data_IF_872553117214
#
_entry.id   IF_872553117214
#
_cell.length_a   1.000
_cell.length_b   1.000
_cell.length_c   1.000
_cell.angle_alpha   90.00
_cell.angle_beta   90.00
_cell.angle_gamma   90.00
#
_symmetry.space_group_name_H-M   'P 1'
#
loop_
_entity.id
_entity.type
_entity.pdbx_description
1 polymer ?
#
# COMPACT_ATOMS: atom_id res chain seq x y z
N UNK A 1 3.24 11.34 18.92
CA UNK A 1 3.71 9.73 20.06
C UNK A 1 2.63 9.27 20.93
N UNK A 2 1.66 8.71 20.43
CA UNK A 2 -0.12 8.47 21.20
C UNK A 2 0.03 6.88 21.05
N UNK A 3 0.04 6.54 22.27
CA UNK A 3 -0.36 4.99 22.36
C UNK A 3 -1.97 5.13 22.98
N UNK A 4 -2.91 3.95 21.98
CA UNK A 4 -3.98 3.56 22.12
C UNK A 4 -4.20 2.45 22.90
N UNK A 5 -5.39 2.33 23.52
CA UNK A 5 -5.86 1.41 24.45
C UNK A 5 -7.53 0.98 23.79
N UNK A 6 -7.75 0.11 23.41
CA UNK A 6 -9.16 0.33 22.69
C UNK A 6 -9.90 -1.08 23.20
N UNK A 7 -11.61 -0.97 23.43
CA UNK A 7 -12.41 -1.86 23.48
C UNK A 7 -12.92 -2.51 22.20
N UNK A 8 -12.43 -1.74 21.77
CA UNK A 8 -12.53 -1.94 19.78
C UNK A 8 -11.63 -2.16 19.33
N UNK A 9 -11.65 -3.54 18.18
CA UNK A 9 -10.66 -3.69 17.70
C UNK A 9 -10.74 -2.81 16.17
N UNK A 10 -9.86 -2.91 14.98
CA UNK A 10 -9.76 -2.60 14.05
C UNK A 10 -10.32 -3.14 12.26
N UNK A 11 -11.50 -3.77 13.16
CA UNK A 11 -12.43 -4.58 11.92
C UNK A 11 -13.34 -3.84 11.49
N UNK A 12 -13.67 -3.93 10.68
CA UNK A 12 -14.87 -3.40 9.73
C UNK A 12 -15.90 -3.41 10.29
N UNK A 13 -16.50 -4.14 10.83
CA UNK A 13 -18.13 -4.41 11.42
C UNK A 13 -17.69 -5.16 12.74
N UNK A 14 -18.91 -4.12 13.55
CA UNK A 14 -18.97 -3.91 15.08
C UNK A 14 -20.24 -4.06 15.49
N UNK A 15 -20.54 -4.77 16.49
CA UNK A 15 -21.50 -5.00 17.15
C UNK A 15 -21.78 -3.28 17.29
N UNK A 16 -23.34 -2.81 17.63
CA UNK A 16 -23.59 -1.76 17.98
C UNK A 16 -23.88 -1.41 19.62
N UNK A 17 -22.93 -1.03 20.56
CA UNK A 17 -22.45 -0.92 22.17
C UNK A 17 -21.36 0.05 21.90
N UNK A 18 -21.41 0.36 23.65
CA UNK A 18 -20.90 1.53 24.26
C UNK A 18 -19.37 0.37 23.89
N UNK A 19 -18.14 1.09 23.61
CA UNK A 19 -16.88 1.21 23.72
C UNK A 19 -15.84 2.10 24.25
N UNK A 20 -14.65 1.78 24.72
CA UNK A 20 -13.90 3.11 25.51
C UNK A 20 -12.39 3.19 24.38
N UNK A 21 -12.10 4.16 24.32
CA UNK A 21 -10.44 4.63 23.76
C UNK A 21 -9.90 4.88 24.65
N UNK A 22 -8.82 4.67 24.90
CA UNK A 22 -7.65 5.74 26.16
C UNK A 22 -6.52 5.95 25.17
N UNK A 23 -6.48 7.25 25.46
CA UNK A 23 -4.80 7.98 24.38
C UNK A 23 -4.34 8.49 25.51
N UNK A 24 -2.97 7.77 25.72
CA UNK A 24 -1.98 8.12 26.23
C UNK A 24 -0.39 8.58 25.63
N UNK A 25 -0.13 9.97 25.85
CA UNK A 25 1.08 10.11 25.79
C UNK A 25 2.30 9.82 26.66
N UNK A 26 2.98 8.84 25.90
CA UNK A 26 4.49 7.86 26.03
C UNK A 26 5.61 7.53 25.54
N UNK A 27 6.26 8.22 25.03
CA UNK A 27 6.80 8.15 24.21
C UNK A 27 7.88 7.08 23.89
N UNK A 28 8.25 5.91 25.01
CA UNK A 28 8.79 4.45 25.24
C UNK A 28 7.94 3.71 24.65
N UNK A 29 6.49 3.79 25.20
CA UNK A 29 5.78 2.73 24.94
C UNK A 29 5.25 2.62 23.41
N UNK A 30 5.36 4.17 23.27
CA UNK A 30 4.87 4.25 21.41
C UNK A 30 6.34 3.65 20.60
N UNK A 31 7.56 3.57 21.31
CA UNK A 31 8.55 3.03 20.36
C UNK A 31 8.51 1.57 20.46
N UNK A 32 7.93 0.96 21.66
CA UNK A 32 8.29 -0.42 21.97
C UNK A 32 6.70 -0.66 21.12
N UNK A 33 5.84 -0.06 21.21
CA UNK A 33 4.71 -0.72 20.14
C UNK A 33 4.81 -0.96 18.65
N UNK A 34 5.36 0.01 18.45
CA UNK A 34 5.97 0.53 16.63
C UNK A 34 6.83 -0.67 16.52
N UNK A 35 7.94 -0.63 16.98
CA UNK A 35 8.71 -1.45 16.93
C UNK A 35 8.19 -2.98 17.04
N UNK A 36 7.29 -3.53 17.98
CA UNK A 36 6.44 -4.93 17.56
C UNK A 36 5.54 -5.24 16.85
N UNK A 37 4.94 -4.12 16.42
CA UNK A 37 4.11 -4.24 15.11
C UNK A 37 5.07 -4.53 13.60
N UNK A 38 6.05 -3.76 13.64
CA UNK A 38 6.95 -3.63 12.27
C UNK A 38 7.39 -5.06 12.27
N UNK A 39 8.11 -5.83 13.51
CA UNK A 39 8.67 -6.94 13.77
C UNK A 39 7.78 -7.96 13.60
N UNK A 40 6.33 -8.19 14.32
CA UNK A 40 5.52 -8.88 13.63
C UNK A 40 4.54 -8.89 12.32
N UNK A 41 5.06 -7.84 11.57
CA UNK A 41 4.22 -7.34 10.46
C UNK A 41 4.56 -8.51 9.35
N UNK A 42 3.77 -9.45 8.88
CA UNK A 42 4.60 -10.34 7.90
C UNK A 42 3.78 -9.19 6.33
N UNK A 43 3.62 -7.88 6.24
CA UNK A 43 3.29 -7.53 4.97
C UNK A 43 4.48 -6.30 4.95
N UNK A 44 5.87 -6.48 5.53
CA UNK A 44 7.03 -6.15 5.08
C UNK A 44 7.04 -5.94 3.64
N UNK A 45 6.61 -5.03 2.96
CA UNK A 45 6.71 -4.66 1.60
C UNK A 45 5.46 -3.43 1.04
N UNK A 46 4.86 -3.47 2.36
CA UNK A 46 3.40 -2.21 1.77
C UNK A 46 3.46 -1.14 3.00
N UNK A 47 4.41 -0.12 2.49
CA UNK A 47 4.50 1.11 3.62
C UNK A 47 3.21 1.24 3.51
N UNK A 48 2.66 2.13 4.58
CA UNK A 48 1.18 2.44 4.58
C UNK A 48 1.18 3.78 3.92
N UNK A 49 2.38 4.34 3.92
CA UNK A 49 2.69 5.75 3.47
C UNK A 49 2.76 5.67 1.68
N UNK A 50 2.89 4.08 1.14
CA UNK A 50 2.86 3.82 -0.30
C UNK A 50 1.13 4.09 -0.58
N UNK A 51 0.48 4.85 -0.38
CA UNK A 51 0.03 5.69 -1.61
C UNK A 51 1.04 5.40 -2.69
N UNK A 52 0.61 4.14 -3.56
CA UNK A 52 1.62 3.17 -4.46
C UNK A 52 0.99 4.11 -5.77
N UNK A 53 1.70 5.25 -5.95
CA UNK A 53 1.74 6.42 -6.97
C UNK A 53 1.51 5.68 -8.02
N UNK A 54 0.37 5.41 -8.23
CA UNK A 54 -0.29 4.31 -9.39
C UNK A 54 0.18 5.19 -10.40
N UNK A 55 1.48 4.27 -11.13
CA UNK A 55 1.95 4.39 -12.57
C UNK A 55 1.06 4.34 -13.59
N UNK A 56 -0.40 4.66 -13.63
CA UNK A 56 -1.81 4.51 -14.24
C UNK A 56 -1.78 5.03 -15.55
N UNK A 57 -1.92 6.78 -15.36
CA UNK A 57 -1.48 7.49 -16.37
C UNK A 57 0.04 7.97 -17.05
N UNK A 58 -0.43 8.11 -18.28
CA UNK A 58 0.83 8.35 -19.41
C UNK A 58 1.53 9.57 -18.98
N UNK A 59 1.11 10.33 -18.27
CA UNK A 59 1.38 11.62 -18.10
C UNK A 59 2.33 11.67 -16.36
N UNK A 60 2.07 10.53 -15.63
CA UNK A 60 2.85 10.13 -14.44
C UNK A 60 4.45 10.16 -14.70
N UNK A 61 4.88 11.20 -14.19
CA UNK A 61 6.75 11.23 -14.44
C UNK A 61 6.79 11.01 -13.40
N UNK A 62 6.47 10.81 -12.28
CA UNK A 62 7.04 10.02 -10.93
C UNK A 62 6.44 8.63 -10.69
N UNK A 63 6.90 7.86 -11.45
CA UNK A 63 6.85 6.22 -10.71
C UNK A 63 7.98 5.78 -10.06
N UNK A 64 8.03 4.79 -8.67
CA UNK A 64 8.83 4.86 -7.94
C UNK A 64 8.93 2.79 -8.35
N UNK A 65 10.14 2.35 -7.77
CA UNK A 65 9.97 0.75 -8.35
C UNK A 65 9.22 0.12 -7.41
N UNK A 66 8.47 -1.14 -8.26
CA UNK A 66 7.47 -2.05 -7.71
C UNK A 66 5.99 -1.03 -8.03
N UNK A 67 5.57 0.07 -8.06
CA UNK A 67 4.68 0.59 -8.39
C UNK A 67 4.24 -0.21 -9.75
N UNK A 68 2.50 -0.43 -9.85
CA UNK A 68 1.79 -1.10 -10.63
C UNK A 68 1.56 -0.41 -11.78
N UNK A 69 2.00 -1.11 -13.41
CA UNK A 69 1.45 0.04 -14.26
C UNK A 69 0.13 -0.77 -14.60
N UNK A 70 -0.61 0.26 -14.35
CA UNK A 70 -1.92 0.29 -15.59
C UNK A 70 -2.35 1.03 -16.40
N UNK A 71 -3.79 0.74 -16.89
CA UNK A 71 -4.38 1.48 -17.53
C UNK A 71 -4.77 2.61 -17.04
N UNK A 72 -4.72 4.09 -17.84
CA UNK A 72 -4.51 5.38 -17.63
C UNK A 72 -5.99 5.54 -17.60
N UNK A 73 -7.13 4.84 -17.78
CA UNK A 73 -8.79 4.70 -17.55
C UNK A 73 -8.78 4.35 -16.09
N UNK A 74 -7.93 3.87 -15.68
CA UNK A 74 -7.55 3.20 -14.10
C UNK A 74 -7.99 3.89 -12.96
N UNK A 75 -8.73 3.63 -11.92
CA UNK A 75 -8.99 4.30 -10.57
C UNK A 75 -8.33 3.77 -9.64
N UNK A 76 -7.88 2.41 -9.47
CA UNK A 76 -7.54 1.15 -8.68
C UNK A 76 -6.52 -0.10 -9.43
N UNK A 77 -5.18 0.31 -9.13
CA UNK A 77 -4.57 -0.28 -10.11
C UNK A 77 -4.39 -1.64 -9.49
N UNK A 78 -4.54 -2.23 -8.67
CA UNK A 78 -4.73 -3.56 -7.74
C UNK A 78 -5.73 -4.32 -8.88
N UNK A 79 -6.59 -4.09 -9.35
CA UNK A 79 -7.89 -4.61 -10.52
C UNK A 79 -7.37 -4.26 -11.78
N UNK A 80 -6.41 -3.60 -12.29
CA UNK A 80 -6.13 -2.99 -13.83
C UNK A 80 -5.27 -3.18 -14.16
N UNK A 81 -3.60 -3.95 -13.38
CA UNK A 81 -2.85 -4.08 -14.19
C UNK A 81 -2.91 -4.56 -15.61
N UNK A 82 -1.69 -4.21 -16.84
CA UNK A 82 -2.01 -4.76 -18.23
C UNK A 82 -1.26 -6.43 -17.93
N UNK A 83 -1.89 -7.03 -19.22
CA UNK A 83 -1.61 -8.41 -19.23
C UNK A 83 0.06 -8.56 -19.47
N UNK A 84 0.48 -9.66 -19.49
CA UNK A 84 2.39 -10.18 -19.58
C UNK A 84 2.55 -9.47 -21.10
N UNK A 85 1.55 -9.80 -22.37
CA UNK A 85 2.48 -9.12 -23.76
C UNK A 85 1.68 -7.61 -23.65
N UNK A 86 0.66 -6.81 -22.61
CA UNK A 86 0.84 -5.28 -22.67
C UNK A 86 1.65 -4.97 -21.80
N UNK A 87 2.08 -5.69 -20.69
CA UNK A 87 3.40 -5.15 -20.03
C UNK A 87 4.59 -4.47 -20.86
N UNK A 88 4.46 -5.20 -21.74
CA UNK A 88 5.88 -4.84 -22.76
C UNK A 88 5.34 -3.97 -23.87
N UNK A 89 4.23 -3.64 -23.75
CA UNK A 89 4.02 -2.38 -25.18
C UNK A 89 4.49 -1.13 -24.49
N UNK A 90 3.81 -0.47 -25.88
CA UNK A 90 4.35 0.98 -25.52
C UNK A 90 4.53 1.50 -24.41
N UNK A 91 3.39 1.53 -23.43
CA UNK A 91 3.32 2.33 -22.23
C UNK A 91 4.15 1.54 -21.37
N UNK A 92 4.56 0.26 -21.25
CA UNK A 92 5.35 -0.21 -20.38
C UNK A 92 6.79 -0.04 -20.67
N UNK A 93 7.22 0.25 -21.86
CA UNK A 93 8.36 0.78 -22.25
C UNK A 93 8.87 2.02 -21.70
N UNK A 94 8.05 2.95 -21.36
CA UNK A 94 8.10 4.34 -21.27
C UNK A 94 8.50 4.40 -19.71
N UNK A 95 7.58 3.70 -18.56
CA UNK A 95 7.81 3.62 -17.17
C UNK A 95 9.10 2.43 -16.80
N UNK A 96 9.30 2.14 -17.55
CA UNK A 96 10.26 0.46 -17.48
C UNK A 96 9.53 -0.39 -16.85
N UNK A 97 8.36 -0.85 -16.94
CA UNK A 97 7.40 -1.93 -16.48
C UNK A 97 8.20 -3.13 -17.16
N UNK A 98 7.96 -4.07 -16.36
CA UNK A 98 8.48 -5.29 -15.83
C UNK A 98 7.26 -6.43 -15.75
N UNK A 99 7.07 -7.61 -16.63
CA UNK A 99 5.98 -8.31 -15.22
C UNK A 99 7.12 -9.57 -14.62
N UNK A 100 6.01 -9.09 -13.57
CA UNK A 100 6.55 -9.99 -12.03
C UNK A 100 5.48 -10.61 -11.45
N UNK A 101 5.17 -11.80 -11.13
CA UNK A 101 4.35 -12.57 -10.17
C UNK A 101 3.45 -12.33 -10.77
N UNK A 102 3.13 -12.14 -12.01
CA UNK A 102 1.84 -12.29 -12.50
C UNK A 102 0.95 -10.51 -12.75
N UNK A 103 1.61 -9.41 -12.31
CA UNK A 103 1.72 -8.03 -12.25
C UNK A 103 2.23 -7.54 -13.14
N UNK A 104 1.53 -6.38 -13.70
CA UNK A 104 2.56 -5.68 -14.42
C UNK A 104 3.37 -4.35 -13.74
N UNK A 105 4.60 -4.71 -13.15
CA UNK A 105 5.24 -3.28 -12.33
C UNK A 105 6.26 -2.58 -12.89
N UNK A 106 6.40 -1.30 -12.43
CA UNK A 106 7.72 -0.08 -12.79
C UNK A 106 8.97 -0.81 -12.04
N UNK A 107 10.17 -1.35 -13.42
CA UNK A 107 11.42 -1.94 -13.15
C UNK A 107 12.06 -2.26 -12.15
N UNK A 108 12.49 -3.06 -11.56
CA UNK A 108 13.32 -3.44 -10.22
C UNK A 108 14.91 -3.04 -10.72
#
# INVERSE_FOLDING_TARGET
NLGLVVDNNRVYSQYSRGGLAVCLENQAWHAALADGIVAADSCSGIDDDAEGVACCHYDDDKCNQGDVCCYSSCDDPSTCSYSETGCSGDYGQIHDCVWSDGTCVVGA
#
